data_IF_996031961286
#
_entry.id   IF_996031961286
#
_cell.length_a   1.000
_cell.length_b   1.000
_cell.length_c   1.000
_cell.angle_alpha   90.00
_cell.angle_beta   90.00
_cell.angle_gamma   90.00
#
_symmetry.space_group_name_H-M   'P 1'
#
loop_
_entity.id
_entity.type
_entity.pdbx_description
1 polymer ?
#
# COMPACT_ATOMS: atom_id res chain seq x y z
N UNK A 1 15.84 -20.32 7.26
CA UNK A 1 15.78 -18.83 7.43
C UNK A 1 14.62 -18.65 6.42
N UNK A 2 13.07 -18.34 6.71
CA UNK A 2 12.05 -18.37 5.19
C UNK A 2 11.88 -16.95 5.59
N UNK A 3 12.52 -16.08 4.56
CA UNK A 3 12.21 -15.15 4.44
C UNK A 3 11.03 -14.97 3.67
N UNK A 4 9.58 -14.38 4.07
CA UNK A 4 8.33 -14.54 3.65
C UNK A 4 8.36 -13.43 2.45
N UNK A 5 9.00 -13.48 1.17
CA UNK A 5 8.81 -13.29 0.65
C UNK A 5 7.73 -12.82 -0.12
N UNK A 6 6.99 -11.39 -0.70
CA UNK A 6 5.61 -11.23 -0.79
C UNK A 6 5.46 -12.41 -1.51
N UNK A 7 4.52 -13.26 -1.78
CA UNK A 7 4.13 -14.13 -2.80
C UNK A 7 3.43 -13.42 -3.95
N UNK A 8 2.95 -12.38 -4.02
CA UNK A 8 2.67 -11.56 -5.03
C UNK A 8 3.55 -10.58 -5.71
N UNK A 9 3.39 -10.35 -7.17
CA UNK A 9 4.44 -9.70 -7.49
C UNK A 9 3.24 -7.97 -8.03
N UNK A 10 3.95 -7.27 -7.44
CA UNK A 10 4.02 -5.69 -7.86
C UNK A 10 3.86 -5.40 -9.63
N UNK A 11 2.90 -5.42 -10.18
CA UNK A 11 3.61 -4.86 -11.66
C UNK A 11 2.95 -3.48 -11.72
N UNK A 12 3.65 -3.25 -12.44
CA UNK A 12 3.50 -1.70 -12.43
C UNK A 12 2.26 -1.15 -13.83
N UNK A 13 1.64 -0.54 -13.12
CA UNK A 13 0.10 -0.40 -13.85
C UNK A 13 -0.87 -1.23 -14.39
N UNK A 14 -0.75 -2.17 -13.05
CA UNK A 14 -2.20 -3.30 -13.56
C UNK A 14 -3.18 -2.74 -12.34
N UNK A 15 -2.77 -1.78 -11.58
CA UNK A 15 -3.89 -1.24 -10.40
C UNK A 15 -2.95 0.13 -9.96
N UNK A 16 -4.07 0.57 -9.13
CA UNK A 16 -4.14 2.05 -8.48
C UNK A 16 -2.65 2.02 -7.68
N UNK A 17 -2.54 0.77 -6.78
CA UNK A 17 -1.60 0.73 -5.90
C UNK A 17 -0.43 1.07 -6.07
N UNK A 18 0.67 1.54 -5.12
CA UNK A 18 1.84 1.31 -5.24
C UNK A 18 2.69 0.11 -4.86
N UNK A 19 3.85 -0.04 -5.34
CA UNK A 19 4.83 -1.02 -4.45
C UNK A 19 4.91 -1.49 -2.71
N UNK A 20 4.10 -0.50 -2.22
CA UNK A 20 3.88 -0.29 -0.98
C UNK A 20 2.22 -0.64 -0.77
N UNK A 21 1.61 -0.97 -1.47
CA UNK A 21 -0.04 -1.34 -0.93
C UNK A 21 -0.63 0.09 -0.54
N UNK A 22 -0.34 1.16 -0.91
CA UNK A 22 -0.71 2.75 -0.80
C UNK A 22 -1.01 2.99 -2.23
N UNK A 23 -1.80 4.08 -2.23
CA UNK A 23 -2.19 4.84 -3.17
C UNK A 23 -3.01 6.01 -2.43
N UNK A 24 -3.11 7.64 -3.77
CA UNK A 24 -2.87 8.65 -2.93
C UNK A 24 -4.44 9.08 -3.50
N UNK A 25 -5.58 9.50 -2.55
CA UNK A 25 -6.98 9.84 -2.82
C UNK A 25 -7.75 10.54 -2.25
N UNK A 26 -9.11 10.31 -2.32
CA UNK A 26 -9.83 11.23 -1.35
C UNK A 26 -10.50 10.55 -0.85
N UNK A 27 -10.81 10.35 0.53
CA UNK A 27 -11.69 10.42 1.70
C UNK A 27 -12.65 11.35 2.34
N UNK A 28 -13.51 10.69 3.23
CA UNK A 28 -14.87 12.09 3.65
C UNK A 28 -14.04 12.58 4.47
N UNK A 29 -12.84 12.40 5.35
CA UNK A 29 -11.88 13.24 6.36
C UNK A 29 -10.88 14.29 5.47
N UNK A 30 -10.14 13.68 4.58
CA UNK A 30 -9.36 14.65 3.69
C UNK A 30 -9.92 14.48 2.30
N UNK A 31 -10.48 15.60 2.30
CA UNK A 31 -11.44 16.03 0.39
C UNK A 31 -10.50 16.45 -0.48
N UNK A 32 -9.53 17.05 0.11
CA UNK A 32 -8.08 17.36 -0.66
C UNK A 32 -7.33 16.37 -1.18
N UNK A 33 -7.43 14.92 -1.08
CA UNK A 33 -6.69 13.73 -0.85
C UNK A 33 -5.61 13.82 0.34
N UNK A 34 -5.28 12.84 0.31
CA UNK A 34 -4.15 11.77 0.75
C UNK A 34 -3.61 10.84 0.82
N UNK A 35 -2.31 10.51 1.05
CA UNK A 35 -1.78 9.08 1.17
C UNK A 35 -2.26 7.91 1.94
N UNK A 36 -2.60 7.15 1.19
CA UNK A 36 -3.53 6.18 2.65
C UNK A 36 -2.42 4.54 1.91
N UNK A 37 -2.97 3.69 3.45
CA UNK A 37 -2.19 2.24 2.88
C UNK A 37 -3.54 1.46 3.00
N UNK A 38 -3.72 0.36 1.72
CA UNK A 38 -4.76 -0.79 1.45
C UNK A 38 -4.53 -1.90 2.12
N UNK A 39 -5.47 -1.97 3.05
CA UNK A 39 -5.05 -3.11 4.31
C UNK A 39 -6.48 -4.12 3.79
N UNK A 40 -5.79 -5.42 3.93
CA UNK A 40 -7.26 -6.93 3.34
C UNK A 40 -6.69 -7.62 4.39
N UNK A 41 -7.88 -8.69 4.44
CA UNK A 41 -8.36 -9.72 5.32
C UNK A 41 -7.12 -10.72 5.00
N UNK A 42 -7.41 -11.14 3.49
CA UNK A 42 -5.93 -11.99 3.09
C UNK A 42 -4.69 -11.65 3.09
N UNK A 43 -4.07 -12.62 3.15
CA UNK A 43 -2.33 -12.52 3.32
C UNK A 43 -2.43 -11.87 1.74
N UNK A 44 -1.22 -11.23 2.01
CA UNK A 44 -0.53 -10.27 3.46
C UNK A 44 -0.99 -9.21 3.47
N UNK A 45 -2.42 -9.59 4.63
CA UNK A 45 -3.43 -8.50 5.15
C UNK A 45 -2.69 -7.53 5.40
N UNK A 46 -1.08 -7.20 6.16
CA UNK A 46 -0.46 -5.84 6.39
C UNK A 46 0.50 -5.37 4.95
N UNK A 47 0.50 -4.27 4.67
CA UNK A 47 1.85 -3.91 3.96
C UNK A 47 3.01 -4.21 4.47
N UNK A 48 4.37 -4.31 4.23
CA UNK A 48 5.54 -4.64 4.75
C UNK A 48 6.67 -3.54 4.42
N UNK A 49 6.61 -2.20 3.22
CA UNK A 49 7.08 -1.27 2.87
C UNK A 49 5.77 0.03 3.99
N UNK A 50 6.83 0.96 5.00
CA UNK A 50 6.30 2.03 4.64
C UNK A 50 6.94 3.26 4.57
N UNK A 51 6.15 4.32 3.82
CA UNK A 51 6.05 4.96 3.00
C UNK A 51 5.97 6.28 3.47
N UNK A 52 7.00 7.21 4.35
CA UNK A 52 6.84 8.88 4.63
C UNK A 52 8.46 9.20 5.49
N UNK A 53 8.17 10.80 4.81
CA UNK A 53 9.45 11.69 5.31
C UNK A 53 9.27 11.85 6.76
N UNK A 54 10.36 12.02 7.71
CA UNK A 54 10.35 13.12 8.85
C UNK A 54 10.93 14.16 8.63
N UNK A 55 10.20 15.19 8.26
CA UNK A 55 10.72 16.48 8.33
C UNK A 55 11.17 16.37 9.87
#
# INVERSE_FOLDING_TARGET
MGAFTQDYEYIEGLGDLDQCNGRYGVTPEFPDGIYYYVVTDDFPFFTRCLKGDTN
#
